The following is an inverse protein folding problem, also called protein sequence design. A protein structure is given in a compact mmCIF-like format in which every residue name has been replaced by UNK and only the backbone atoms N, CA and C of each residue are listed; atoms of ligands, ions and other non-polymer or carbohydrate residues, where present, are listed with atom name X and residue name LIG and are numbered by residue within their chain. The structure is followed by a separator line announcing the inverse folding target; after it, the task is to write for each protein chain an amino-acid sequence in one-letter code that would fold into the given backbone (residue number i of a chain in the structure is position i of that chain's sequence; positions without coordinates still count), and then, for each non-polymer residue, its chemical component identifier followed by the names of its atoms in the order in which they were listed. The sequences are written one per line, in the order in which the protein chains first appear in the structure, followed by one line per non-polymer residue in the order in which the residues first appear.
data_IF_327239885480
#
_entry.id   IF_327239885480
#
_cell.length_a   1.000
_cell.length_b   1.000
_cell.length_c   1.000
_cell.angle_alpha   90.00
_cell.angle_beta   90.00
_cell.angle_gamma   90.00
#
_symmetry.space_group_name_H-M   'P 1'
#
loop_
_entity.id
_entity.type
_entity.pdbx_description
1 polymer ?
#
# COMPACT_ATOMS: atom_id res chain seq x y z
N UNK A 1 -23.30 20.98 0.22
CA UNK A 1 -22.21 20.93 1.06
C UNK A 1 -22.84 21.37 2.51
N UNK A 2 -23.12 22.73 2.67
CA UNK A 2 -23.69 23.43 4.07
C UNK A 2 -24.84 22.16 4.58
N UNK A 3 -26.16 22.14 4.25
CA UNK A 3 -26.94 20.99 4.85
C UNK A 3 -26.33 20.04 5.63
N UNK A 4 -25.44 19.07 5.25
CA UNK A 4 -24.91 18.02 5.69
C UNK A 4 -23.93 18.16 6.92
N UNK A 5 -23.11 19.26 6.67
CA UNK A 5 -22.55 19.98 7.88
C UNK A 5 -23.36 20.61 9.07
N UNK A 6 -24.19 21.14 9.31
CA UNK A 6 -25.03 21.61 9.75
C UNK A 6 -26.14 20.88 10.41
N UNK A 7 -26.47 19.47 9.96
CA UNK A 7 -26.94 18.74 10.39
C UNK A 7 -25.82 17.77 11.39
N UNK A 8 -25.01 17.62 10.50
CA UNK A 8 -23.79 16.68 11.42
C UNK A 8 -23.21 17.60 12.87
N UNK A 9 -22.89 19.03 12.99
CA UNK A 9 -22.71 19.83 13.93
C UNK A 9 -24.31 20.29 15.05
N UNK A 10 -25.41 19.85 14.37
CA UNK A 10 -26.42 19.83 15.24
C UNK A 10 -25.98 18.37 16.39
N UNK A 11 -26.11 17.25 15.56
CA UNK A 11 -26.31 15.58 16.53
C UNK A 11 -24.61 16.20 17.25
N UNK A 12 -24.06 16.72 16.87
CA UNK A 12 -22.45 16.93 17.76
C UNK A 12 -22.96 17.23 18.76
N UNK A 13 -23.09 18.87 18.63
CA UNK A 13 -23.98 19.20 20.33
C UNK A 13 -24.99 18.89 21.19
N UNK A 14 -25.83 18.29 20.71
CA UNK A 14 -26.89 17.60 21.06
C UNK A 14 -26.48 16.11 21.86
N UNK A 15 -25.65 15.56 21.07
CA UNK A 15 -24.77 14.64 22.03
C UNK A 15 -23.87 15.07 22.97
N UNK A 16 -23.19 16.17 22.76
CA UNK A 16 -22.25 16.82 23.88
C UNK A 16 -23.01 16.73 25.38
N UNK A 17 -24.38 17.25 25.05
CA UNK A 17 -25.09 18.10 25.81
C UNK A 17 -25.63 17.11 26.82
N UNK A 18 -26.10 15.91 25.96
CA UNK A 18 -27.22 14.67 26.96
C UNK A 18 -26.00 13.69 27.31
N UNK A 19 -24.61 13.74 26.98
CA UNK A 19 -23.91 12.99 27.80
C UNK A 19 -23.06 14.17 28.41
N UNK A 20 -23.13 14.95 28.87
CA UNK A 20 -22.26 15.86 29.90
C UNK A 20 -21.10 16.15 29.72
N UNK A 21 -20.10 15.26 28.13
CA UNK A 21 -18.84 15.73 27.69
C UNK A 21 -17.96 16.87 27.66
N UNK A 22 -18.61 18.03 28.36
CA UNK A 22 -17.96 19.77 28.38
C UNK A 22 -17.31 20.07 27.42
N UNK A 23 -18.02 19.84 26.49
CA UNK A 23 -18.16 20.27 25.02
C UNK A 23 -16.70 19.15 24.25
N UNK A 24 -16.13 18.43 24.73
CA UNK A 24 -15.44 17.67 24.04
C UNK A 24 -15.62 17.00 22.91
N UNK A 25 -17.13 16.48 22.38
CA UNK A 25 -17.37 16.00 21.09
C UNK A 25 -17.80 17.31 20.45
N UNK A 26 -18.23 18.16 20.69
CA UNK A 26 -17.80 19.37 20.04
C UNK A 26 -17.03 19.92 19.56
N UNK A 27 -15.54 19.74 20.25
CA UNK A 27 -14.38 19.98 19.68
C UNK A 27 -14.36 18.93 18.71
N UNK A 28 -14.60 17.68 18.83
CA UNK A 28 -14.33 17.17 17.76
C UNK A 28 -15.10 17.65 16.39
N UNK A 29 -16.27 17.49 16.38
CA UNK A 29 -17.24 17.74 15.40
C UNK A 29 -16.61 19.30 14.29
N UNK A 30 -16.15 20.49 15.49
CA UNK A 30 -15.27 21.44 14.88
C UNK A 30 -14.36 21.37 13.79
N UNK A 31 -13.50 20.52 14.35
CA UNK A 31 -11.95 19.90 14.17
C UNK A 31 -11.96 18.94 12.96
N UNK A 32 -13.35 18.25 12.87
CA UNK A 32 -13.76 17.91 11.31
C UNK A 32 -13.81 18.40 10.69
N UNK A 33 -15.14 19.57 10.57
CA UNK A 33 -15.33 20.53 9.60
C UNK A 33 -14.64 21.63 9.23
N UNK A 34 -13.50 21.93 9.91
CA UNK A 34 -12.66 23.51 10.13
C UNK A 34 -11.62 22.46 8.98
N UNK A 35 -10.94 21.55 9.70
CA UNK A 35 -9.45 21.26 10.00
C UNK A 35 -9.23 20.03 8.49
N UNK A 36 -10.64 19.47 8.63
CA UNK A 36 -10.79 17.88 8.01
C UNK A 36 -10.20 16.74 8.73
N UNK A 37 -10.18 16.80 10.13
CA UNK A 37 -8.94 16.20 10.84
C UNK A 37 -9.83 14.50 11.11
N UNK A 38 -8.56 13.72 10.22
CA UNK A 38 -9.25 12.35 10.37
C UNK A 38 -9.00 11.63 11.59
N UNK A 39 -8.20 12.36 12.20
CA UNK A 39 -7.57 11.92 13.71
C UNK A 39 -9.13 12.26 15.13
N UNK A 40 -9.61 13.43 14.83
CA UNK A 40 -10.84 13.78 15.35
C UNK A 40 -11.86 13.02 15.16
N UNK A 41 -12.20 12.44 13.52
CA UNK A 41 -13.32 11.55 13.04
C UNK A 41 -12.90 10.37 13.94
N UNK A 42 -11.82 9.73 14.15
CA UNK A 42 -11.72 8.30 14.55
C UNK A 42 -11.87 8.32 16.13
N UNK A 43 -11.30 9.38 16.78
CA UNK A 43 -11.91 9.79 18.19
C UNK A 43 -13.28 10.22 18.31
N UNK A 44 -14.36 10.48 17.41
CA UNK A 44 -15.42 10.96 17.71
C UNK A 44 -15.99 9.43 17.34
N UNK A 45 -15.53 8.79 16.24
CA UNK A 45 -16.25 7.08 16.12
C UNK A 45 -16.21 6.35 17.23
N UNK A 46 -15.16 6.27 18.12
CA UNK A 46 -14.71 4.95 19.03
C UNK A 46 -15.46 5.73 20.39
N UNK A 47 -15.74 7.44 20.43
CA UNK A 47 -16.81 7.64 21.54
C UNK A 47 -18.42 6.82 21.38
N UNK A 48 -18.80 7.27 19.79
CA UNK A 48 -19.95 7.13 19.88
C UNK A 48 -19.97 5.30 19.66
N UNK A 49 -19.21 4.75 19.27
CA UNK A 49 -19.50 3.41 19.53
C UNK A 49 -19.68 3.13 20.76
N UNK A 50 -18.55 3.30 21.76
CA UNK A 50 -18.34 3.11 23.51
C UNK A 50 -19.98 3.83 24.30
N UNK A 51 -21.10 5.00 23.36
CA UNK A 51 -22.22 5.11 24.15
C UNK A 51 -23.01 3.74 23.46
N UNK A 52 -23.09 3.69 22.30
CA UNK A 52 -23.75 2.24 21.58
C UNK A 52 -23.85 1.10 22.31
N UNK A 53 -22.37 0.59 22.73
CA UNK A 53 -22.22 -0.70 23.10
C UNK A 53 -22.42 -0.94 24.61
N UNK A 54 -22.32 1.23 25.85
CA UNK A 54 -22.14 1.07 27.29
C UNK A 54 -23.62 0.45 27.47
N UNK A 55 -24.02 -0.48 28.76
CA UNK A 55 -24.81 -0.54 29.50
C UNK A 55 -25.49 1.03 30.18
N UNK A 56 -24.81 1.70 30.48
CA UNK A 56 -25.26 3.01 31.42
C UNK A 56 -25.83 4.02 30.58
N UNK A 57 -25.70 4.12 29.50
CA UNK A 57 -26.31 4.86 28.43
C UNK A 57 -28.08 4.39 28.48
N UNK A 58 -28.89 5.45 28.53
CA UNK A 58 -30.55 5.50 27.84
C UNK A 58 -30.26 5.22 26.59
N UNK A 59 -31.77 4.56 26.26
CA UNK A 59 -31.92 4.14 24.80
C UNK A 59 -32.18 5.81 23.56
N UNK A 60 -32.46 6.66 24.85
CA UNK A 60 -32.50 7.41 23.91
C UNK A 60 -31.37 8.19 23.56
N UNK A 61 -30.40 8.39 24.01
CA UNK A 61 -28.85 8.74 24.09
C UNK A 61 -28.11 7.72 22.94
N UNK A 62 -28.67 6.48 23.35
CA UNK A 62 -28.12 5.47 22.04
C UNK A 62 -28.61 6.01 20.66
N UNK A 63 -29.91 6.28 20.63
CA UNK A 63 -30.38 6.89 19.37
C UNK A 63 -29.96 8.21 18.84
N UNK A 64 -29.41 9.26 19.36
CA UNK A 64 -28.42 10.59 19.11
C UNK A 64 -27.34 9.84 18.87
N UNK A 65 -26.86 9.02 19.33
CA UNK A 65 -25.32 8.79 18.89
C UNK A 65 -25.79 7.67 17.16
N UNK A 66 -26.40 7.02 17.53
CA UNK A 66 -26.74 6.44 15.72
C UNK A 66 -26.75 7.50 14.65
N UNK A 67 -27.72 8.73 15.30
CA UNK A 67 -28.19 9.76 14.38
C UNK A 67 -26.58 10.18 13.71
N UNK A 68 -25.98 10.48 14.86
CA UNK A 68 -24.53 11.34 14.98
C UNK A 68 -23.78 10.36 14.02
N UNK A 69 -23.36 9.36 14.11
CA UNK A 69 -22.65 8.36 13.29
C UNK A 69 -23.19 8.11 11.58
N UNK A 70 -25.02 8.24 11.55
CA UNK A 70 -25.28 8.52 10.25
C UNK A 70 -24.94 9.69 9.50
N UNK A 71 -24.91 10.78 10.40
CA UNK A 71 -24.65 12.03 9.87
C UNK A 71 -23.37 12.45 9.44
N UNK A 72 -22.48 11.63 10.23
CA UNK A 72 -20.68 11.90 9.62
C UNK A 72 -20.79 11.21 8.61
N UNK A 73 -21.60 9.99 8.42
CA UNK A 73 -21.46 9.20 7.18
C UNK A 73 -21.94 9.60 5.84
N UNK A 74 -23.11 10.55 5.99
CA UNK A 74 -24.05 11.42 5.01
C UNK A 74 -22.91 12.46 4.77
N UNK A 75 -22.08 13.34 5.85
CA UNK A 75 -21.09 14.63 5.72
C UNK A 75 -19.65 13.95 4.88
N UNK A 76 -19.16 12.50 5.45
CA UNK A 76 -17.78 12.34 4.10
C UNK A 76 -18.12 11.39 3.24
N UNK A 77 -19.15 10.55 3.86
CA UNK A 77 -19.63 9.51 2.20
C UNK A 77 -18.93 8.21 3.31
N UNK A 78 -19.52 6.86 2.80
CA UNK A 78 -19.13 5.90 3.25
C UNK A 78 -17.71 4.80 2.68
N UNK A 79 -17.13 5.81 1.72
CA UNK A 79 -16.23 5.56 1.12
C UNK A 79 -14.92 5.53 2.03
N UNK A 80 -15.22 7.09 2.26
CA UNK A 80 -13.99 8.32 2.63
C UNK A 80 -14.35 7.89 4.41
N UNK A 81 -15.05 7.35 4.90
CA UNK A 81 -15.37 6.77 6.59
C UNK A 81 -14.27 5.75 6.74
N UNK A 82 -14.37 4.51 5.51
CA UNK A 82 -14.29 3.66 5.36
C UNK A 82 -12.01 3.37 5.28
N UNK A 83 -12.01 4.44 4.48
CA UNK A 83 -10.65 4.76 4.59
C UNK A 83 -9.87 5.75 5.62
N UNK A 84 -10.65 6.30 6.31
CA UNK A 84 -10.25 7.28 7.75
C UNK A 84 -10.08 5.80 8.73
N UNK A 85 -10.80 5.16 8.95
CA UNK A 85 -11.11 4.11 10.23
C UNK A 85 -10.04 3.22 9.62
N UNK A 86 -9.74 2.55 8.67
CA UNK A 86 -8.65 1.71 8.24
C UNK A 86 -7.00 2.80 8.17
N UNK A 87 -7.23 3.79 8.80
CA UNK A 87 -5.85 4.70 8.88
C UNK A 87 -4.95 4.13 10.47
N UNK A 88 -6.09 3.77 11.02
CA UNK A 88 -4.98 3.35 12.49
C UNK A 88 -5.73 1.81 13.12
N UNK A 89 -6.22 1.10 11.93
CA UNK A 89 -6.04 -0.75 12.16
C UNK A 89 -4.67 -1.47 11.42
N UNK A 90 -4.10 -1.01 12.15
CA UNK A 90 -3.02 -1.84 11.85
C UNK A 90 -3.62 -3.27 12.20
N UNK A 91 -4.28 -4.00 11.53
CA UNK A 91 -5.22 -5.24 11.38
C UNK A 91 -4.37 -5.84 11.90
N UNK A 92 -4.19 -6.70 12.83
CA UNK A 92 -2.51 -7.29 13.37
C UNK A 92 -2.90 -8.88 12.68
N UNK A 93 -1.83 -8.66 11.18
CA UNK A 93 -2.26 -10.22 10.37
C UNK A 93 -1.70 -11.37 11.07
N UNK A 94 -2.57 -11.91 11.11
CA UNK A 94 -2.25 -13.21 12.53
C UNK A 94 -1.43 -14.32 11.64
N UNK A 95 -1.21 -14.44 10.53
CA UNK A 95 -1.00 -15.00 9.30
C UNK A 95 0.52 -15.44 9.98
N UNK A 96 0.91 -16.46 9.71
CA UNK A 96 2.30 -17.03 10.13
C UNK A 96 3.07 -16.88 8.75
N UNK A 97 4.97 -17.22 9.64
CA UNK A 97 5.54 -16.58 9.05
C UNK A 97 6.14 -17.69 7.63
N UNK A 98 5.16 -18.65 7.55
CA UNK A 98 5.05 -19.63 7.12
C UNK A 98 4.15 -19.34 5.87
N UNK A 99 3.25 -18.79 6.30
CA UNK A 99 2.08 -18.66 5.47
C UNK A 99 2.71 -17.40 4.33
N UNK A 100 2.90 -16.33 4.74
CA UNK A 100 3.62 -15.08 4.16
C UNK A 100 5.16 -15.36 3.48
N UNK A 101 5.67 -16.65 3.60
CA UNK A 101 6.69 -17.09 2.64
C UNK A 101 5.64 -17.64 1.53
N UNK A 102 5.12 -18.39 1.78
CA UNK A 102 3.92 -19.31 0.64
C UNK A 102 3.59 -17.90 0.02
N UNK A 103 3.13 -16.97 0.51
CA UNK A 103 2.40 -15.83 -0.16
C UNK A 103 3.36 -15.68 -1.58
N UNK A 104 4.80 -14.66 -1.23
CA UNK A 104 5.42 -14.65 -1.35
C UNK A 104 6.24 -15.52 -2.78
N UNK A 105 6.30 -16.86 -1.80
CA UNK A 105 6.52 -17.63 -3.07
C UNK A 105 5.46 -18.47 -4.12
N UNK A 106 4.26 -17.81 -4.36
CA UNK A 106 3.55 -17.85 -5.20
C UNK A 106 3.32 -17.01 -6.23
N UNK A 107 3.88 -15.86 -5.70
CA UNK A 107 4.18 -14.77 -6.68
C UNK A 107 4.55 -15.29 -7.75
N UNK A 108 4.22 -15.14 -8.88
CA UNK A 108 4.58 -15.63 -10.43
C UNK A 108 6.09 -15.02 -10.84
N UNK A 109 7.27 -15.94 -11.28
CA UNK A 109 8.74 -15.47 -11.66
C UNK A 109 9.24 -15.17 -9.97
N UNK A 110 10.07 -14.02 -10.44
CA UNK A 110 10.88 -13.19 -8.81
C UNK A 110 12.37 -14.27 -8.57
N UNK A 111 12.11 -14.83 -8.85
CA UNK A 111 13.32 -16.25 -8.29
C UNK A 111 14.32 -15.12 -7.57
N UNK A 112 14.97 -14.09 -8.42
CA UNK A 112 16.18 -13.23 -7.41
C UNK A 112 15.82 -13.14 -6.71
N UNK A 113 14.48 -12.17 -6.55
CA UNK A 113 13.75 -11.81 -5.24
C UNK A 113 13.29 -12.68 -4.04
N UNK A 114 12.88 -13.78 -4.27
CA UNK A 114 12.39 -14.99 -3.58
C UNK A 114 13.78 -15.43 -2.97
N UNK A 115 14.84 -15.93 -3.56
CA UNK A 115 16.07 -15.94 -2.71
C UNK A 115 16.78 -14.99 -1.68
N UNK A 116 16.66 -13.48 -2.29
CA UNK A 116 17.66 -12.34 -1.58
C UNK A 116 16.70 -12.35 -0.03
N UNK A 117 15.14 -12.65 -0.48
CA UNK A 117 14.31 -12.46 0.76
C UNK A 117 14.64 -13.76 1.78
N UNK A 118 15.03 -14.96 1.20
CA UNK A 118 15.23 -15.94 2.08
C UNK A 118 16.51 -15.73 2.53
N UNK A 119 17.27 -15.47 1.85
CA UNK A 119 18.77 -14.85 2.37
C UNK A 119 18.97 -13.90 3.64
N UNK A 120 17.71 -12.97 3.43
CA UNK A 120 18.08 -12.02 4.55
C UNK A 120 16.74 -12.79 5.98
N UNK A 121 16.21 -13.13 5.58
CA UNK A 121 15.61 -14.49 6.28
C UNK A 121 15.91 -15.29 7.70
N UNK A 122 17.19 -15.77 6.75
CA UNK A 122 18.39 -17.04 7.34
C UNK A 122 18.79 -16.09 8.17
N UNK A 123 19.51 -15.10 7.76
CA UNK A 123 20.50 -14.33 8.44
C UNK A 123 20.02 -13.76 9.81
N UNK A 124 18.72 -12.94 9.47
CA UNK A 124 18.10 -12.59 10.62
C UNK A 124 17.87 -13.85 11.83
N UNK A 125 17.16 -15.30 11.34
CA UNK A 125 17.06 -16.21 12.95
C UNK A 125 18.66 -16.43 13.23
N UNK A 126 19.75 -16.12 12.47
CA UNK A 126 20.74 -16.80 12.95
C UNK A 126 21.18 -15.57 14.48
N UNK A 127 20.55 -14.41 13.84
CA UNK A 127 21.29 -13.13 14.78
C UNK A 127 20.32 -13.37 15.68
N UNK A 128 19.35 -13.54 15.92
CA UNK A 128 18.31 -14.16 17.08
C UNK A 128 18.78 -15.29 17.78
N UNK A 129 19.68 -15.90 16.87
CA UNK A 129 20.04 -17.03 18.14
C UNK A 129 21.18 -16.99 18.51
N UNK A 130 21.96 -16.16 18.19
CA UNK A 130 23.36 -15.48 18.85
C UNK A 130 22.86 -14.78 20.08
N UNK A 131 21.62 -13.37 20.03
CA UNK A 131 21.25 -13.23 21.08
C UNK A 131 20.73 -13.84 22.22
N UNK A 132 20.03 -15.29 21.75
CA UNK A 132 19.56 -15.98 23.31
C UNK A 132 20.67 -16.73 23.73
N UNK A 133 22.10 -16.88 22.68
CA UNK A 133 23.00 -17.35 23.76
C UNK A 133 23.86 -16.35 24.51
N UNK A 134 23.15 -15.42 24.33
CA UNK A 134 23.97 -13.77 25.20
C UNK A 134 25.13 -13.11 24.07
N UNK A 135 25.26 -13.88 22.54
CA UNK A 135 26.41 -13.43 22.22
C UNK A 135 26.10 -11.68 21.20
N UNK A 136 26.51 -11.16 21.03
CA UNK A 136 26.49 -10.10 20.05
C UNK A 136 25.98 -10.32 18.97
N UNK A 137 24.74 -9.80 19.02
CA UNK A 137 24.03 -9.19 17.44
C UNK A 137 24.63 -8.57 16.40
N UNK A 138 25.00 -8.83 15.28
CA UNK A 138 25.51 -7.69 14.12
C UNK A 138 24.55 -6.74 13.94
N UNK A 139 24.17 -5.95 14.29
CA UNK A 139 23.25 -4.77 13.67
C UNK A 139 23.92 -4.34 12.26
N UNK A 140 22.75 -5.22 11.56
CA UNK A 140 22.37 -4.45 10.14
C UNK A 140 21.49 -3.60 9.36
N UNK A 141 21.90 -2.79 8.75
CA UNK A 141 20.71 -2.15 8.26
C UNK A 141 19.56 -2.62 7.54
N UNK A 142 18.05 -2.66 7.44
CA UNK A 142 17.03 -3.34 6.69
C UNK A 142 16.69 -2.71 5.84
N UNK A 143 17.08 -1.46 4.85
CA UNK A 143 16.68 -0.68 4.39
C UNK A 143 17.03 -1.05 2.78
N UNK A 144 16.03 -1.06 1.70
CA UNK A 144 16.11 -1.72 0.34
C UNK A 144 16.10 -0.82 -0.52
N UNK A 145 16.45 -1.20 -1.61
CA UNK A 145 16.81 -0.53 -3.03
C UNK A 145 16.02 -1.53 -3.86
N UNK A 146 14.77 -1.06 -4.65
CA UNK A 146 13.94 -1.60 -5.55
C UNK A 146 14.18 -1.25 -6.92
N UNK A 147 14.81 -1.31 -7.73
CA UNK A 147 14.87 -1.30 -9.02
C UNK A 147 13.90 -2.57 -9.97
N UNK A 148 13.51 -1.88 -11.42
CA UNK A 148 12.46 -2.38 -12.15
C UNK A 148 11.72 -1.22 -12.82
N UNK A 149 11.35 -2.06 -14.14
CA UNK A 149 10.19 -1.68 -15.09
C UNK A 149 8.44 -1.90 -14.08
N UNK A 150 7.89 -0.44 -14.65
CA UNK A 150 6.34 -0.82 -13.61
C UNK A 150 5.81 -2.42 -13.75
N UNK A 151 4.88 -3.00 -12.74
CA UNK A 151 4.38 -4.07 -13.12
C UNK A 151 5.18 -5.19 -12.41
N UNK A 152 5.89 -5.29 -12.79
CA UNK A 152 7.27 -6.32 -11.97
C UNK A 152 7.08 -6.57 -10.27
N UNK A 153 5.78 -6.17 -9.77
CA UNK A 153 5.55 -6.62 -8.43
C UNK A 153 6.31 -6.07 -7.22
N UNK A 154 6.99 -4.89 -7.62
CA UNK A 154 7.89 -4.20 -6.35
C UNK A 154 7.17 -3.99 -5.33
N UNK A 155 5.71 -3.13 -5.23
CA UNK A 155 4.91 -2.76 -4.15
C UNK A 155 4.10 -3.81 -3.52
N UNK A 156 4.44 -5.52 -4.16
CA UNK A 156 3.58 -6.49 -3.83
C UNK A 156 4.20 -6.90 -2.66
N UNK A 157 5.73 -7.23 -3.60
CA UNK A 157 6.46 -7.83 -2.35
C UNK A 157 6.80 -6.94 -1.36
N UNK A 158 7.07 -5.57 -1.43
CA UNK A 158 7.25 -4.74 -0.01
C UNK A 158 6.14 -4.59 0.55
N UNK A 159 5.30 -5.25 0.81
CA UNK A 159 3.81 -4.84 1.43
C UNK A 159 4.18 -6.31 2.44
N UNK A 160 4.86 -7.58 1.49
CA UNK A 160 4.89 -9.29 2.45
C UNK A 160 6.18 -8.92 3.27
N UNK A 161 6.87 -8.10 2.59
CA UNK A 161 8.31 -7.92 3.34
C UNK A 161 8.44 -7.24 4.59
N UNK A 162 7.31 -6.36 4.68
CA UNK A 162 6.86 -5.82 6.23
C UNK A 162 6.20 -6.76 7.27
N UNK A 163 5.55 -7.29 6.92
CA UNK A 163 4.87 -8.26 7.47
C UNK A 163 5.75 -9.67 7.80
N UNK A 164 6.22 -9.99 6.97
CA UNK A 164 7.99 -11.16 7.55
C UNK A 164 8.34 -10.55 8.41
N UNK A 165 9.03 -9.07 8.27
CA UNK A 165 9.89 -8.36 9.41
C UNK A 165 9.07 -8.58 10.72
N UNK A 166 7.70 -8.34 10.46
CA UNK A 166 6.89 -7.91 12.12
C UNK A 166 6.91 -9.79 12.83
N UNK A 167 6.80 -10.39 11.45
CA UNK A 167 6.61 -12.56 12.15
C UNK A 167 8.50 -12.76 12.71
N UNK A 168 9.37 -11.76 11.99
CA UNK A 168 10.35 -11.87 12.64
C UNK A 168 10.81 -11.01 14.04
N UNK A 169 9.92 -10.10 14.65
CA UNK A 169 10.38 -9.05 15.29
C UNK A 169 10.99 -8.21 15.12
N UNK A 170 11.41 -8.06 14.05
CA UNK A 170 12.11 -6.59 13.66
C UNK A 170 11.73 -5.26 13.19
N UNK A 171 10.01 -5.96 13.32
CA UNK A 171 8.90 -4.62 13.45
C UNK A 171 8.21 -4.51 13.85
N UNK A 172 7.56 -3.72 14.58
CA UNK A 172 7.30 -3.66 15.96
C UNK A 172 5.29 -4.01 15.55
N UNK A 173 5.03 -3.46 13.85
CA UNK A 173 3.32 -3.43 13.37
C UNK A 173 3.91 -4.10 11.99
N UNK A 174 4.30 -4.00 11.19
CA UNK A 174 4.66 -4.53 9.69
C UNK A 174 4.24 -3.82 8.66
N UNK A 175 3.04 -3.02 9.23
CA UNK A 175 2.22 -1.68 8.15
C UNK A 175 2.96 -1.39 7.14
N UNK A 176 2.09 -1.19 5.92
CA UNK A 176 3.08 -0.70 5.07
C UNK A 176 2.70 1.07 4.59
N UNK A 177 3.51 1.62 4.81
CA UNK A 177 3.26 3.89 3.82
C UNK A 177 3.74 3.46 3.00
N UNK A 178 3.08 3.96 1.74
CA UNK A 178 3.52 4.23 0.13
C UNK A 178 3.33 5.34 0.35
N UNK A 179 4.62 6.47 -0.71
CA UNK A 179 4.29 7.54 -0.51
C UNK A 179 5.47 7.78 -1.98
N UNK A 180 5.11 9.40 -2.51
CA UNK A 180 5.53 9.71 -3.59
C UNK A 180 6.23 10.90 -3.28
N UNK A 181 7.17 11.85 -4.41
CA UNK A 181 7.70 13.35 -4.15
C UNK A 181 6.44 13.95 -3.64
N UNK A 182 5.28 14.00 -4.32
CA UNK A 182 4.34 15.09 -3.97
C UNK A 182 3.99 14.69 -2.33
N UNK A 183 4.45 13.72 -1.43
CA UNK A 183 3.88 13.47 -0.28
C UNK A 183 4.67 14.10 0.63
N UNK A 184 6.13 13.82 -0.03
CA UNK A 184 7.35 14.21 0.93
C UNK A 184 7.90 15.61 0.93
N UNK A 185 7.28 16.21 -0.77
CA UNK A 185 7.64 17.83 -0.62
C UNK A 185 6.56 18.78 -0.19
N UNK A 186 7.12 19.64 0.00
CA UNK A 186 6.00 21.15 0.57
C UNK A 186 6.31 21.54 -0.33
N UNK A 187 5.21 22.52 -1.20
CA UNK A 187 5.48 23.91 -1.81
C UNK A 187 5.90 25.18 -1.41
N UNK A 188 6.64 25.04 0.14
CA UNK A 188 7.01 26.05 0.41
C UNK A 188 7.86 25.63 1.26
N UNK A 189 8.98 26.67 1.73
CA UNK A 189 10.12 26.59 2.21
C UNK A 189 10.46 25.69 3.77
N UNK A 190 11.04 24.95 4.58
CA UNK A 190 10.74 24.68 6.21
C UNK A 190 10.04 23.90 6.46
N UNK A 191 8.86 23.49 5.35
CA UNK A 191 7.90 22.62 5.18
C UNK A 191 8.16 21.29 5.28
N UNK A 192 8.76 20.98 4.36
CA UNK A 192 9.62 19.76 4.27
C UNK A 192 10.22 18.33 4.56
N UNK A 193 11.02 19.47 5.51
CA UNK A 193 11.19 18.51 6.75
C UNK A 193 9.88 18.20 8.00
N UNK A 194 9.25 18.80 7.84
CA UNK A 194 8.27 18.76 9.08
C UNK A 194 7.27 17.18 8.23
N UNK A 195 6.82 17.61 6.38
CA UNK A 195 5.85 16.45 5.80
C UNK A 195 6.76 15.43 5.73
N UNK A 196 8.13 15.35 5.82
CA UNK A 196 9.04 13.95 5.62
C UNK A 196 8.62 13.71 7.64
N UNK A 197 9.16 14.09 8.44
CA UNK A 197 9.04 14.03 9.90
C UNK A 197 7.64 13.11 9.99
N UNK A 198 6.55 13.78 9.50
CA UNK A 198 4.95 13.18 9.83
C UNK A 198 4.82 11.71 9.01
N UNK A 199 5.33 11.60 7.83
CA UNK A 199 5.27 10.22 7.03
C UNK A 199 6.31 9.45 7.46
N UNK A 200 7.49 9.66 7.93
CA UNK A 200 8.40 8.66 9.06
C UNK A 200 7.54 8.10 10.39
N UNK A 201 6.43 8.94 11.02
CA UNK A 201 6.49 8.78 11.92
C UNK A 201 5.58 7.76 12.12
N UNK A 202 4.49 8.23 11.06
CA UNK A 202 3.67 6.87 10.72
C UNK A 202 4.32 6.36 9.93
N UNK A 203 5.30 6.38 9.44
CA UNK A 203 6.12 4.40 9.22
C UNK A 203 6.57 3.46 10.34
N UNK A 204 6.97 4.13 11.39
CA UNK A 204 7.56 3.52 12.38
C UNK A 204 6.54 2.18 12.63
N UNK A 205 7.20 1.24 13.05
CA UNK A 205 6.87 0.25 13.50
C UNK A 205 6.65 -0.62 12.26
N UNK A 206 6.90 -0.46 11.12
CA UNK A 206 6.40 -0.75 9.79
C UNK A 206 7.56 -0.41 8.48
N UNK A 207 7.08 -0.36 7.28
CA UNK A 207 7.93 -0.02 5.81
C UNK A 207 7.11 1.25 5.41
N UNK A 208 8.28 2.09 4.98
CA UNK A 208 8.19 3.59 4.56
C UNK A 208 8.34 2.83 2.58
N UNK A 209 7.20 2.95 2.18
CA UNK A 209 7.85 2.66 0.42
C UNK A 209 7.88 3.89 -0.47
N UNK A 210 9.08 3.97 -0.74
CA UNK A 210 8.82 5.67 -1.48
C UNK A 210 9.26 4.97 -3.18
N UNK A 211 7.94 5.54 -3.85
CA UNK A 211 7.89 5.26 -5.39
C UNK A 211 8.16 6.12 -6.07
N UNK A 212 9.33 5.56 -6.96
CA UNK A 212 10.37 6.69 -7.89
C UNK A 212 11.06 7.84 -6.85
N UNK A 213 11.39 7.69 -5.96
CA UNK A 213 12.59 7.64 -5.15
C UNK A 213 13.01 8.65 -5.95
N UNK A 214 14.09 8.95 -7.12
CA UNK A 214 14.76 9.57 -7.71
C UNK A 214 14.17 10.94 -8.40
N UNK A 215 13.02 10.79 -8.40
CA UNK A 215 11.84 11.64 -8.55
C UNK A 215 12.18 13.21 -7.42
N UNK A 216 12.92 12.86 -6.14
CA UNK A 216 13.01 13.96 -5.26
C UNK A 216 13.92 14.59 -5.92
N UNK A 217 14.59 14.11 -6.36
CA UNK A 217 16.64 15.56 -6.36
C UNK A 217 16.48 15.67 -8.07
N UNK A 218 15.51 15.26 -9.15
CA UNK A 218 15.31 15.56 -10.51
C UNK A 218 14.94 17.16 -10.92
N UNK A 219 14.37 17.56 -10.24
CA UNK A 219 13.62 19.18 -10.55
C UNK A 219 14.83 20.21 -10.23
N UNK A 220 15.50 20.58 -11.18
CA UNK A 220 16.91 21.87 -10.78
C UNK A 220 16.12 22.90 -10.46
N UNK A 221 14.76 23.32 -10.37
CA UNK A 221 14.60 24.42 -9.65
C UNK A 221 14.18 24.38 -7.86
N UNK A 222 14.20 23.26 -7.38
CA UNK A 222 13.85 22.84 -6.41
C UNK A 222 14.96 21.84 -5.90
N UNK A 223 16.33 22.25 -5.93
CA UNK A 223 17.51 21.67 -5.31
C UNK A 223 17.32 21.69 -3.69
N UNK A 224 16.74 22.77 -2.73
CA UNK A 224 16.67 23.19 -2.05
C UNK A 224 15.49 22.06 -1.21
N UNK A 225 14.65 22.13 -1.95
CA UNK A 225 13.80 21.11 -0.90
C UNK A 225 13.46 19.89 -1.09
N UNK A 226 14.57 19.03 -1.94
CA UNK A 226 14.98 17.70 -2.68
C UNK A 226 15.36 17.61 -1.94
N UNK A 227 16.98 18.31 -1.50
CA UNK A 227 18.24 18.30 -0.46
C UNK A 227 17.39 18.21 1.27
N UNK A 228 16.29 18.84 1.36
CA UNK A 228 16.11 19.15 2.77
C UNK A 228 15.39 17.66 3.16
N UNK A 229 14.27 17.04 2.14
CA UNK A 229 13.88 15.57 2.09
C UNK A 229 15.25 14.69 2.47
N UNK A 230 15.72 14.78 1.09
CA UNK A 230 17.08 13.55 1.56
C UNK A 230 17.86 13.96 3.11
N UNK A 231 17.76 15.07 3.75
CA UNK A 231 18.74 14.87 4.81
C UNK A 231 17.97 14.29 5.81
N UNK A 232 16.51 14.59 5.82
CA UNK A 232 15.72 13.86 6.62
C UNK A 232 15.74 13.00 6.52
N UNK A 233 15.28 12.61 5.61
CA UNK A 233 15.64 10.59 5.42
C UNK A 233 16.33 10.36 5.81
N UNK A 234 17.96 10.75 5.56
CA UNK A 234 18.86 9.86 5.57
C UNK A 234 19.32 9.74 7.65
N UNK A 235 18.81 11.11 8.24
CA UNK A 235 18.77 11.26 9.70
C UNK A 235 17.91 10.06 9.93
N UNK A 236 16.75 9.83 9.61
CA UNK A 236 15.59 8.81 10.11
C UNK A 236 16.14 7.40 9.65
N UNK A 237 16.50 7.32 8.79
CA UNK A 237 17.22 6.43 8.68
C UNK A 237 18.60 5.30 9.37
N UNK A 238 19.22 6.10 9.78
CA UNK A 238 19.66 5.58 11.11
C UNK A 238 19.11 6.50 12.74
N UNK A 239 18.45 7.29 13.57
CA UNK A 239 17.34 7.16 14.26
C UNK A 239 16.91 5.72 14.36
N UNK A 240 15.89 5.70 13.44
CA UNK A 240 14.89 4.68 13.65
C UNK A 240 15.38 2.97 12.81
N UNK A 241 16.41 2.88 12.56
CA UNK A 241 17.02 1.52 11.67
C UNK A 241 16.40 0.41 12.40
N UNK A 242 15.89 0.57 13.83
CA UNK A 242 15.24 -0.64 14.82
C UNK A 242 13.88 -0.64 14.33
N UNK A 243 13.13 -0.06 14.01
CA UNK A 243 11.77 -0.38 14.06
C UNK A 243 11.20 0.75 13.13
N UNK A 244 12.29 0.83 12.31
CA UNK A 244 12.01 1.52 10.49
C UNK A 244 12.13 0.75 9.30
N UNK A 245 11.49 0.49 8.25
CA UNK A 245 12.06 -0.28 7.18
C UNK A 245 12.19 0.71 6.13
N UNK A 246 13.05 0.95 5.15
CA UNK A 246 12.21 2.09 4.02
C UNK A 246 12.84 1.45 2.99
N UNK A 247 12.01 1.70 2.16
CA UNK A 247 12.41 0.60 0.45
C UNK A 247 12.55 1.80 -0.74
N UNK A 248 12.94 2.40 -1.15
CA UNK A 248 13.28 3.13 -1.96
C UNK A 248 13.01 2.15 -3.60
N UNK A 249 11.59 3.10 -4.60
CA UNK A 249 11.53 2.17 -5.42
C UNK A 249 11.88 3.45 -7.15
N UNK A 250 12.05 2.34 -8.07
CA UNK A 250 12.01 3.32 -9.28
C UNK A 250 12.65 2.25 -10.29
N UNK A 251 12.92 3.30 -11.51
CA UNK A 251 13.68 2.37 -12.72
C UNK A 251 15.10 2.51 -12.63
N UNK A 252 15.94 1.52 -12.95
CA UNK A 252 17.19 1.35 -12.82
C UNK A 252 18.21 2.35 -13.00
N UNK A 253 18.20 2.78 -14.29
CA UNK A 253 19.37 4.05 -14.48
C UNK A 253 18.92 5.21 -13.35
N UNK A 254 17.55 5.92 -13.76
CA UNK A 254 17.10 7.13 -12.63
C UNK A 254 17.57 6.10 -10.86
N UNK A 255 17.98 5.36 -10.42
CA UNK A 255 18.12 4.94 -9.16
C UNK A 255 19.89 4.68 -9.30
N UNK A 256 20.16 4.38 -10.11
CA UNK A 256 21.69 4.65 -10.04
C UNK A 256 22.47 6.01 -9.67
N UNK A 257 21.69 7.08 -11.19
CA UNK A 257 21.63 8.27 -10.97
C UNK A 257 21.60 8.68 -9.37
N UNK A 258 20.47 8.41 -8.93
CA UNK A 258 19.91 8.81 -7.61
C UNK A 258 20.75 8.57 -6.42
N UNK A 259 21.37 7.08 -6.17
CA UNK A 259 22.16 7.19 -5.72
C UNK A 259 23.91 7.67 -5.69
N UNK A 260 24.25 7.94 -6.71
CA UNK A 260 25.40 8.44 -7.23
C UNK A 260 25.86 9.92 -6.40
N UNK A 261 24.35 10.96 -7.02
CA UNK A 261 24.32 12.29 -6.08
C UNK A 261 23.60 12.32 -4.70
N UNK A 262 23.46 10.87 -3.98
CA UNK A 262 23.23 11.16 -3.12
C UNK A 262 23.84 9.85 -2.06
N UNK A 263 25.59 9.89 -2.17
CA UNK A 263 26.87 9.11 -1.44
C UNK A 263 26.28 8.74 0.27
N UNK A 264 26.00 10.02 1.06
CA UNK A 264 25.17 10.18 2.52
C UNK A 264 23.87 8.71 2.34
N UNK A 265 23.32 8.90 1.90
CA UNK A 265 21.79 8.01 1.46
C UNK A 265 22.21 6.55 1.42
N UNK A 266 23.17 6.27 -0.13
CA UNK A 266 23.49 5.47 -0.12
C UNK A 266 24.15 4.53 0.66
N UNK A 267 24.55 4.92 1.62
CA UNK A 267 25.99 4.14 2.63
C UNK A 267 24.65 3.27 3.85
N UNK A 268 23.55 3.92 4.21
CA UNK A 268 22.49 3.14 4.70
C UNK A 268 21.49 2.44 4.00
N UNK A 269 21.89 1.62 2.38
CA UNK A 269 21.31 0.73 1.94
C UNK A 269 22.24 -0.16 1.35
N UNK A 270 22.05 -1.65 1.95
CA UNK A 270 23.05 -2.38 2.11
C UNK A 270 22.51 -3.45 0.86
N UNK A 271 20.96 -3.32 0.77
CA UNK A 271 20.28 -4.59 0.18
C UNK A 271 20.28 -3.55 -1.53
N UNK A 272 20.05 -4.17 -2.57
CA UNK A 272 19.93 -3.98 -3.67
C UNK A 272 18.77 -5.28 -4.37
N UNK A 273 17.51 -4.66 -5.10
CA UNK A 273 16.60 -6.02 -5.65
C UNK A 273 16.61 -5.50 -6.56
N UNK A 274 17.24 -6.23 -7.87
CA UNK A 274 16.38 -5.74 -9.04
C UNK A 274 15.64 -6.79 -9.63
N UNK A 275 14.14 -6.58 -9.52
CA UNK A 275 12.74 -6.80 -10.41
C UNK A 275 13.08 -6.75 -12.32
N UNK A 276 13.45 -8.07 -12.28
CA UNK A 276 13.68 -8.63 -14.00
C UNK A 276 11.98 -8.22 -14.65
N UNK A 277 11.79 -8.09 -15.67
CA UNK A 277 10.96 -8.29 -16.49
C UNK A 277 10.39 -9.76 -16.57
N UNK A 278 8.82 -10.26 -16.68
CA UNK A 278 8.36 -11.22 -16.64
C UNK A 278 8.63 -12.20 -18.74
N UNK A 279 8.96 -12.71 -18.15
CA UNK A 279 8.73 -13.70 -19.50
C UNK A 279 7.64 -13.89 -19.92
N UNK A 280 7.22 -14.42 -21.54
CA UNK A 280 5.64 -14.80 -22.36
C UNK A 280 5.61 -15.71 -21.33
N UNK A 281 5.59 -16.77 -20.64
CA UNK A 281 5.03 -17.77 -20.11
C UNK A 281 4.66 -17.68 -18.52
N UNK A 282 5.87 -16.37 -17.91
CA UNK A 282 5.50 -15.39 -16.21
C UNK A 282 4.15 -14.81 -16.91
N UNK A 283 3.90 -14.05 -17.71
CA UNK A 283 2.91 -13.10 -17.93
C UNK A 283 1.96 -13.69 -18.25
N UNK A 284 1.16 -14.63 -18.96
CA UNK A 284 0.33 -15.79 -19.45
C UNK A 284 -0.04 -16.19 -17.91
N UNK A 285 0.87 -16.59 -17.31
CA UNK A 285 0.37 -17.99 -15.94
C UNK A 285 -0.21 -16.52 -15.05
N UNK A 286 0.81 -15.10 -14.80
CA UNK A 286 -0.10 -13.94 -14.22
C UNK A 286 -1.44 -14.23 -15.00
N UNK A 287 -1.77 -13.79 -16.13
CA UNK A 287 -3.20 -13.58 -16.64
C UNK A 287 -4.13 -14.73 -16.05
N UNK A 288 -4.13 -15.72 -16.16
CA UNK A 288 -4.67 -16.63 -15.95
C UNK A 288 -5.03 -16.88 -14.41
N UNK A 289 -4.01 -16.72 -13.80
CA UNK A 289 -3.93 -16.34 -12.20
C UNK A 289 -5.22 -14.82 -11.99
N UNK A 290 -4.55 -14.31 -12.62
CA UNK A 290 -5.87 -12.60 -12.39
C UNK A 290 -7.56 -13.22 -13.21
N UNK A 291 -7.32 -14.51 -14.15
CA UNK A 291 -8.71 -14.85 -14.22
C UNK A 291 -9.26 -15.61 -13.32
N UNK A 292 -8.98 -16.72 -12.47
CA UNK A 292 -8.76 -17.57 -11.66
C UNK A 292 -9.85 -16.92 -10.22
N UNK A 293 -9.09 -16.26 -9.82
CA UNK A 293 -9.15 -15.53 -8.82
C UNK A 293 -10.90 -14.64 -8.80
N UNK A 294 -11.29 -14.24 -10.18
CA UNK A 294 -12.50 -13.87 -10.50
C UNK A 294 -13.10 -14.42 -10.91
N UNK A 295 -13.24 -16.12 -11.16
CA UNK A 295 -14.25 -17.30 -11.28
C UNK A 295 -13.97 -17.22 -13.13
N UNK A 296 -13.22 -16.85 -13.68
CA UNK A 296 -12.79 -16.92 -14.95
C UNK A 296 -11.80 -17.87 -15.79
N UNK A 297 -12.13 -18.59 -16.68
CA UNK A 297 -11.29 -19.77 -17.20
C UNK A 297 -11.21 -19.07 -18.77
N UNK A 298 -9.77 -19.06 -19.27
CA UNK A 298 -9.49 -19.28 -20.62
C UNK A 298 -9.22 -20.44 -20.93
N UNK A 299 -10.05 -20.58 -22.65
CA UNK A 299 -10.02 -21.53 -23.65
C UNK A 299 -8.66 -21.45 -23.75
N UNK A 300 -8.11 -22.82 -24.54
CA UNK A 300 -6.94 -23.27 -24.78
C UNK A 300 -6.74 -22.46 -26.23
N UNK A 301 -7.44 -21.83 -27.05
CA UNK A 301 -7.37 -20.74 -28.06
C UNK A 301 -6.94 -19.82 -27.64
N UNK A 302 -7.76 -19.07 -26.57
CA UNK A 302 -7.47 -17.98 -26.24
C UNK A 302 -6.03 -17.61 -25.82
N UNK A 303 -5.80 -18.90 -25.03
CA UNK A 303 -4.29 -18.67 -24.18
C UNK A 303 -2.73 -18.72 -25.33
N UNK A 304 -3.46 -19.51 -26.86
CA UNK A 304 -2.63 -19.77 -27.44
C UNK A 304 -2.18 -18.13 -28.24
N UNK A 305 -3.17 -17.71 -28.48
CA UNK A 305 -3.27 -16.19 -29.13
C UNK A 305 -2.25 -15.40 -28.26
N UNK A 306 -2.91 -15.41 -27.06
CA UNK A 306 -2.63 -14.37 -25.71
C UNK A 306 -0.57 -14.20 -25.41
N UNK A 307 -0.26 -16.23 -25.34
CA UNK A 307 1.04 -16.38 -25.68
C UNK A 307 1.64 -15.48 -27.15
N UNK A 308 1.04 -15.69 -28.42
CA UNK A 308 1.27 -15.24 -29.57
C UNK A 308 2.08 -13.70 -29.27
N UNK A 309 1.07 -12.97 -28.77
CA UNK A 309 0.99 -11.45 -28.37
C UNK A 309 2.02 -11.44 -27.43
N UNK A 310 2.03 -11.84 -26.18
CA UNK A 310 3.18 -11.42 -25.04
C UNK A 310 4.08 -11.66 -26.31
N UNK A 311 4.60 -12.93 -26.98
CA UNK A 311 6.16 -12.88 -27.21
C UNK A 311 6.33 -11.79 -28.42
N UNK A 312 5.51 -11.35 -28.91
CA UNK A 312 5.22 -9.89 -29.99
C UNK A 312 5.76 -8.95 -29.33
N UNK A 313 5.05 -8.52 -28.08
CA UNK A 313 4.93 -7.67 -27.42
C UNK A 313 6.49 -7.61 -26.42
N UNK A 314 7.63 -8.62 -26.11
CA UNK A 314 8.50 -8.73 -25.38
C UNK A 314 9.35 -8.45 -26.52
N UNK A 315 9.11 -9.09 -27.90
CA UNK A 315 10.52 -8.96 -29.17
C UNK A 315 10.55 -7.27 -29.33
N UNK A 316 9.29 -6.46 -29.46
CA UNK A 316 9.18 -5.03 -29.86
C UNK A 316 9.52 -4.19 -28.38
N UNK A 317 9.74 -4.94 -27.49
CA UNK A 317 9.91 -4.35 -25.55
C UNK A 317 10.43 -3.20 -25.68
N UNK A 318 9.50 -1.96 -25.21
CA UNK A 318 10.16 -0.68 -25.16
C UNK A 318 10.79 -0.62 -23.82
N UNK A 319 11.65 0.26 -23.38
CA UNK A 319 12.40 0.47 -22.27
C UNK A 319 11.40 0.47 -21.29
N UNK A 320 10.63 0.83 -20.92
CA UNK A 320 9.84 1.63 -19.83
C UNK A 320 8.45 0.24 -19.96
N UNK A 321 8.77 -1.25 -20.47
CA UNK A 321 7.91 -2.84 -20.70
C UNK A 321 6.94 -2.10 -19.24
N UNK A 322 5.57 -2.39 -19.53
CA UNK A 322 4.95 -2.46 -18.57
C UNK A 322 4.28 -3.92 -17.51
N UNK A 323 4.75 -4.87 -18.33
CA UNK A 323 4.32 -6.22 -17.63
C UNK A 323 3.28 -6.23 -17.20
N UNK A 324 3.06 -6.58 -15.52
CA UNK A 324 1.74 -7.11 -14.99
C UNK A 324 0.82 -5.99 -14.94
N UNK A 325 1.60 -4.57 -15.14
CA UNK A 325 0.13 -3.52 -15.83
C UNK A 325 -0.51 -3.82 -17.08
N UNK A 326 0.54 -4.45 -18.08
CA UNK A 326 0.11 -5.05 -19.24
C UNK A 326 -1.00 -6.44 -19.27
N UNK A 327 -0.75 -6.74 -18.62
CA UNK A 327 -1.53 -7.96 -18.65
C UNK A 327 -2.68 -7.57 -17.62
N UNK A 328 -2.65 -7.13 -16.49
CA UNK A 328 -4.15 -5.99 -16.11
C UNK A 328 -4.58 -5.21 -17.48
N UNK A 329 -4.33 -4.35 -17.99
CA UNK A 329 -5.31 -3.65 -19.07
C UNK A 329 -5.57 -5.24 -20.51
N UNK A 330 -5.36 -6.02 -20.24
CA UNK A 330 -5.58 -7.11 -21.14
C UNK A 330 -6.93 -7.96 -20.26
N UNK A 331 -6.62 -7.89 -19.24
CA UNK A 331 -7.52 -8.36 -18.73
C UNK A 331 -9.06 -7.78 -18.52
N UNK A 332 -8.95 -6.65 -17.84
CA UNK A 332 -10.12 -5.84 -18.43
C UNK A 332 -10.43 -5.57 -19.70
N UNK A 333 -9.88 -5.46 -20.68
CA UNK A 333 -9.97 -5.78 -22.08
C UNK A 333 -11.06 -7.39 -22.44
N UNK A 334 -10.01 -7.99 -22.26
CA UNK A 334 -11.15 -9.31 -22.37
C UNK A 334 -12.68 -9.61 -21.85
N UNK A 335 -12.31 -8.87 -19.82
CA UNK A 335 -13.10 -9.13 -19.27
C UNK A 335 -14.76 -8.24 -20.03
N UNK A 336 -14.19 -6.69 -20.36
CA UNK A 336 -15.57 -5.90 -21.29
C UNK A 336 -15.51 -6.79 -22.76
N UNK A 337 -15.09 -7.26 -23.52
CA UNK A 337 -15.21 -8.09 -24.66
C UNK A 337 -15.85 -9.59 -24.10
N UNK A 338 -15.83 -10.19 -23.17
CA UNK A 338 -16.84 -11.02 -23.04
C UNK A 338 -17.75 -10.69 -22.66
N UNK A 339 -18.05 -9.57 -21.51
CA UNK A 339 -19.32 -9.41 -21.45
C UNK A 339 -20.16 -8.86 -22.67
N UNK A 340 -19.74 -8.20 -23.29
CA UNK A 340 -20.22 -7.93 -24.73
C UNK A 340 -20.82 -8.54 -25.51
N UNK A 341 -19.85 -10.06 -25.03
CA UNK A 341 -20.15 -11.30 -26.23
C UNK A 341 -21.71 -11.92 -25.32
N UNK A 342 -21.60 -11.98 -23.90
CA UNK A 342 -22.25 -12.34 -23.15
C UNK A 342 -23.63 -11.96 -23.39
N UNK A 343 -23.96 -10.88 -23.15
CA UNK A 343 -25.32 -9.93 -23.44
C UNK A 343 -26.53 -10.62 -24.91
N UNK A 344 -25.91 -10.62 -25.78
CA UNK A 344 -26.20 -11.24 -27.00
C UNK A 344 -26.77 -12.09 -27.05
N UNK A 345 -26.67 -13.47 -25.88
CA UNK A 345 -26.53 -14.69 -25.84
C UNK A 345 -28.24 -14.92 -25.47
N UNK A 346 -28.96 -15.61 -26.09
CA UNK A 346 -30.65 -15.92 -25.58
C UNK A 346 -30.43 -16.66 -24.42
N UNK A 347 -29.65 -17.85 -24.42
CA UNK A 347 -29.82 -18.68 -23.16
C UNK A 347 -28.41 -19.02 -22.72
N UNK A 348 -28.55 -17.95 -21.85
CA UNK A 348 -26.83 -18.50 -20.80
C UNK A 348 -26.82 -19.49 -20.09
N UNK A 349 -25.63 -20.33 -20.09
CA UNK A 349 -25.38 -21.34 -19.37
C UNK A 349 -24.47 -20.54 -18.32
N UNK A 350 -24.10 -21.23 -16.70
CA UNK A 350 -22.76 -21.06 -16.22
C UNK A 350 -21.43 -21.62 -17.24
N UNK A 351 -21.18 -22.30 -17.73
CA UNK A 351 -19.90 -22.46 -18.75
C UNK A 351 -19.65 -20.97 -19.11
N UNK A 352 -20.84 -20.37 -20.16
CA UNK A 352 -20.60 -18.96 -20.82
C UNK A 352 -20.29 -17.73 -20.02
N UNK A 353 -20.64 -18.05 -18.79
CA UNK A 353 -20.44 -17.01 -17.85
C UNK A 353 -18.63 -17.15 -17.08
N UNK A 354 -18.22 -18.25 -17.53
CA UNK A 354 -17.44 -18.41 -16.65
C UNK A 354 -15.79 -18.40 -17.82
N UNK A 355 -16.03 -18.80 -18.86
CA UNK A 355 -15.64 -18.83 -20.45
C UNK A 355 -14.95 -17.76 -21.10
N UNK A 356 -13.90 -17.01 -20.91
CA UNK A 356 -13.06 -16.63 -21.78
C UNK A 356 -12.95 -17.28 -23.04
N UNK A 357 -12.82 -16.54 -24.35
CA UNK A 357 -12.68 -16.99 -25.35
C UNK A 357 -11.53 -16.73 -26.39
N UNK A 358 -11.05 -17.43 -27.23
CA UNK A 358 -10.03 -16.06 -28.52
C UNK A 358 -10.68 -15.12 -29.10
N UNK A 359 -12.36 -15.11 -29.37
CA UNK A 359 -13.17 -13.65 -29.80
C UNK A 359 -13.10 -13.08 -28.50
N UNK A 360 -13.28 -13.02 -27.83
CA UNK A 360 -12.75 -12.06 -26.23
C UNK A 360 -11.42 -10.95 -26.63
N UNK A 361 -10.63 -11.69 -27.35
CA UNK A 361 -9.41 -11.07 -27.50
C UNK A 361 -9.47 -10.54 -29.02
N UNK A 362 -8.97 -8.85 -29.02
CA UNK A 362 -9.73 -8.14 -30.02
C UNK A 362 -8.57 -7.47 -30.63
N UNK A 363 -7.33 -7.90 -30.25
CA UNK A 363 -6.08 -6.99 -30.57
C UNK A 363 -5.20 -6.87 -32.32
#
# INVERSE_FOLDING_TARGET
MSKYKENFLNYVSKLDAVTNSNGKITKYGMSIVEENDKQATILLLRKISKIIDSKEFSKEIKEIANFLKKSLVEYYGYLEIKRICNLDEVVEDARSLTDLLEELNNLIGLKNVKSKVNDLIIYQKVQKMREKEGLNAVKSTLHLSFTGNPGTGKTTVARIIGRIYKQLGLLSKGHFIEVSRTDLIAGYQGQTALKVKNVIEKAKGGVLFIDEAYSITENEQSDSYGRECITELTKALEDYRNDLVVIVAGYSEPMKNFFSSNPGLKSRFNTFIEFEDYNTKELLEILISMCKNNDYDLTEKAKVKLNDFFETELQNKKENFSNGRMVRNIYDDLVMNHARRIVSIKNITKEDLLLITDLDFKL
#
